data_IF_800058626886
#
_entry.id   IF_800058626886
#
_cell.length_a   1.000
_cell.length_b   1.000
_cell.length_c   1.000
_cell.angle_alpha   90.00
_cell.angle_beta   90.00
_cell.angle_gamma   90.00
#
_symmetry.space_group_name_H-M   'P 1'
#
loop_
_entity.id
_entity.type
_entity.pdbx_description
1 polymer ?
#
# COMPACT_ATOMS: atom_id res chain seq x y z
N UNK A 1 14.68 20.27 27.61
CA UNK A 1 14.60 18.96 27.32
C UNK A 1 12.84 18.87 27.10
N UNK A 2 11.67 19.41 27.62
CA UNK A 2 10.37 19.32 27.29
C UNK A 2 10.34 19.47 25.62
N UNK A 3 11.00 20.76 25.50
CA UNK A 3 11.02 21.42 23.68
C UNK A 3 11.47 20.45 22.79
N UNK A 4 12.34 19.81 23.21
CA UNK A 4 13.26 18.82 21.94
C UNK A 4 11.81 17.46 21.93
N UNK A 5 11.71 17.03 23.26
CA UNK A 5 10.45 16.16 23.42
C UNK A 5 9.50 16.53 22.32
N UNK A 6 8.90 17.34 22.54
CA UNK A 6 7.74 17.80 22.34
C UNK A 6 7.99 18.29 20.42
N UNK A 7 9.38 18.90 19.98
CA UNK A 7 9.60 18.48 18.52
C UNK A 7 9.65 17.67 17.88
N UNK A 8 10.27 16.03 18.85
CA UNK A 8 10.58 15.16 17.90
C UNK A 8 9.17 14.19 18.07
N UNK A 9 8.18 14.78 18.64
CA UNK A 9 6.73 14.26 18.53
C UNK A 9 6.22 14.76 17.72
N UNK A 10 6.10 15.69 17.57
CA UNK A 10 5.57 17.11 16.43
C UNK A 10 6.11 16.05 14.69
N UNK A 11 7.20 15.73 14.87
CA UNK A 11 7.93 15.36 13.70
C UNK A 11 7.41 13.93 13.48
N UNK A 12 7.02 13.26 13.97
CA UNK A 12 6.41 11.99 14.44
C UNK A 12 5.45 11.84 13.97
N UNK A 13 4.22 12.73 14.01
CA UNK A 13 2.98 12.99 14.12
C UNK A 13 2.89 13.30 12.44
N UNK A 14 3.84 14.47 11.78
CA UNK A 14 3.41 14.85 10.61
C UNK A 14 4.03 13.74 9.87
N UNK A 15 5.04 13.21 9.95
CA UNK A 15 5.55 11.63 9.39
C UNK A 15 4.79 10.51 9.10
N UNK A 16 3.54 10.39 10.21
CA UNK A 16 2.68 9.74 10.24
C UNK A 16 1.61 10.16 9.13
N UNK A 17 1.24 11.23 9.00
CA UNK A 17 0.34 11.51 8.16
C UNK A 17 0.96 11.32 6.80
N UNK A 18 2.27 12.14 6.73
CA UNK A 18 2.58 11.57 5.26
C UNK A 18 2.88 10.31 4.29
N UNK A 19 3.18 9.31 5.47
CA UNK A 19 3.01 7.83 5.03
C UNK A 19 1.73 7.10 4.53
N UNK A 20 0.35 8.01 4.93
CA UNK A 20 -0.95 7.61 4.58
C UNK A 20 -1.23 7.61 3.36
N UNK A 21 -0.84 8.51 2.02
CA UNK A 21 -1.60 8.37 0.77
C UNK A 21 -0.47 7.64 0.13
N UNK A 22 0.40 6.87 0.24
CA UNK A 22 0.91 6.06 -0.73
C UNK A 22 0.42 4.63 -0.37
N UNK A 23 0.53 4.65 1.60
CA UNK A 23 -0.11 2.98 1.36
C UNK A 23 -1.84 2.91 1.17
N UNK A 24 -2.52 4.30 0.91
CA UNK A 24 -3.88 4.21 0.93
C UNK A 24 -3.67 4.07 -0.70
N UNK A 25 -2.71 4.78 -1.72
CA UNK A 25 -3.09 4.62 -2.86
C UNK A 25 -2.11 2.85 -3.43
N UNK A 26 -1.40 2.08 -2.90
CA UNK A 26 -1.02 0.66 -2.64
C UNK A 26 -2.21 -0.12 -2.37
N UNK A 27 -3.12 0.85 -1.46
CA UNK A 27 -3.98 -0.96 -1.32
C UNK A 27 -5.08 -0.54 -2.34
N UNK A 28 -5.19 0.79 -3.10
CA UNK A 28 -6.07 0.66 -4.03
C UNK A 28 -5.73 -0.29 -5.63
N UNK A 29 -4.55 -0.46 -5.71
CA UNK A 29 -4.32 -1.33 -6.56
C UNK A 29 -4.33 -2.72 -6.27
N UNK A 30 -4.12 -2.95 -5.25
CA UNK A 30 -4.41 -4.58 -4.52
C UNK A 30 -6.00 -4.70 -4.68
N UNK A 31 -6.75 -3.86 -4.38
CA UNK A 31 -8.48 -3.81 -4.54
C UNK A 31 -8.62 -4.13 -5.93
N UNK A 32 -8.25 -3.19 -6.80
CA UNK A 32 -8.27 -2.88 -8.23
C UNK A 32 -7.90 -4.46 -8.85
N UNK A 33 -6.89 -5.01 -8.35
CA UNK A 33 -6.42 -6.36 -8.91
C UNK A 33 -7.43 -7.32 -8.38
N UNK A 34 -7.63 -7.43 -6.84
CA UNK A 34 -8.94 -8.26 -6.43
C UNK A 34 -10.27 -8.14 -7.11
N UNK A 35 -10.82 -6.93 -7.46
CA UNK A 35 -12.19 -6.95 -8.23
C UNK A 35 -11.74 -7.51 -9.30
N UNK A 36 -11.30 -7.12 -10.34
CA UNK A 36 -10.62 -7.96 -11.46
C UNK A 36 -10.41 -9.37 -11.43
N UNK A 37 -10.18 -10.38 -10.48
CA UNK A 37 -10.18 -11.29 -10.51
C UNK A 37 -11.59 -12.00 -9.94
N UNK A 38 -12.00 -11.01 -9.35
CA UNK A 38 -13.81 -11.72 -9.22
C UNK A 38 -14.52 -11.03 -9.83
N UNK A 39 -14.44 -10.71 -10.98
CA UNK A 39 -15.33 -10.06 -11.99
C UNK A 39 -15.37 -11.44 -13.19
N UNK A 40 -13.83 -11.98 -13.07
CA UNK A 40 -14.01 -13.44 -14.33
C UNK A 40 -14.19 -14.31 -13.70
N UNK A 41 -15.07 -14.44 -12.74
CA UNK A 41 -15.46 -15.28 -11.77
C UNK A 41 -17.08 -15.64 -12.04
N UNK A 42 -17.95 -16.70 -11.85
CA UNK A 42 -18.86 -16.91 -12.56
C UNK A 42 -19.60 -16.73 -10.73
N UNK A 43 -21.03 -15.88 -10.82
CA UNK A 43 -21.65 -15.78 -9.54
C UNK A 43 -22.16 -17.36 -8.88
N UNK A 44 -21.70 -17.52 -7.92
CA UNK A 44 -22.04 -18.67 -6.62
C UNK A 44 -21.33 -18.56 -5.61
N UNK A 45 -21.15 -19.99 -4.35
CA UNK A 45 -20.98 -20.02 -3.33
C UNK A 45 -19.07 -19.88 -3.19
N UNK A 46 -18.49 -20.14 -4.29
CA UNK A 46 -16.87 -20.43 -4.89
C UNK A 46 -16.49 -18.48 -4.98
N UNK A 47 -17.27 -17.59 -5.43
CA UNK A 47 -16.99 -16.78 -5.86
C UNK A 47 -17.05 -15.84 -4.49
N UNK A 48 -18.04 -16.51 -3.72
CA UNK A 48 -18.31 -15.77 -2.02
C UNK A 48 -16.84 -16.16 -1.17
N UNK A 49 -16.43 -17.18 -1.27
CA UNK A 49 -15.49 -18.11 -0.79
C UNK A 49 -13.96 -17.30 -1.13
N UNK A 50 -13.77 -17.15 -2.40
CA UNK A 50 -12.67 -16.83 -3.04
C UNK A 50 -12.88 -14.51 -2.53
N UNK A 51 -13.75 -14.09 -2.66
CA UNK A 51 -13.79 -12.95 -1.56
C UNK A 51 -13.31 -12.33 -0.52
N UNK A 52 -13.88 -13.74 0.13
CA UNK A 52 -13.55 -13.74 1.60
C UNK A 52 -11.71 -13.71 1.50
N UNK A 53 -11.39 -14.86 0.77
CA UNK A 53 -10.17 -15.40 1.16
C UNK A 53 -8.92 -14.53 0.33
N UNK A 54 -9.16 -13.67 -1.08
CA UNK A 54 -8.53 -12.80 -1.60
C UNK A 54 -8.44 -11.36 -0.65
N UNK A 55 -10.01 -11.29 0.53
CA UNK A 55 -9.57 -9.68 1.27
C UNK A 55 -8.75 -10.10 2.76
N UNK A 56 -8.65 -11.05 3.03
CA UNK A 56 -7.73 -11.91 3.65
C UNK A 56 -6.12 -11.76 3.21
N UNK A 57 -6.05 -11.90 2.07
CA UNK A 57 -4.52 -12.00 1.51
C UNK A 57 -4.19 -10.48 1.42
N UNK A 58 -5.35 -9.59 0.84
CA UNK A 58 -4.49 -7.80 0.37
C UNK A 58 -4.32 -7.44 2.31
N UNK A 59 -5.33 -7.75 3.04
CA UNK A 59 -4.72 -7.61 4.32
C UNK A 59 -3.40 -7.98 4.84
N UNK A 60 -3.25 -9.25 4.73
CA UNK A 60 -1.45 -9.77 5.45
C UNK A 60 -0.94 -9.17 4.27
N UNK A 61 -0.65 -8.90 3.01
CA UNK A 61 0.01 -8.18 2.03
C UNK A 61 0.04 -6.77 2.74
N UNK A 62 -0.61 -5.72 2.82
CA UNK A 62 -0.49 -4.62 3.43
C UNK A 62 0.03 -4.73 4.70
N UNK A 63 -0.27 -5.35 5.61
CA UNK A 63 0.44 -5.32 6.71
C UNK A 63 1.65 -5.07 6.75
N UNK A 64 2.85 -5.55 6.50
CA UNK A 64 4.21 -5.76 6.20
C UNK A 64 4.78 -4.25 5.73
N UNK A 65 4.13 -4.10 4.94
CA UNK A 65 4.71 -2.20 4.17
C UNK A 65 4.08 -1.34 5.08
N UNK A 66 2.93 -1.26 5.70
CA UNK A 66 2.42 -0.53 6.50
C UNK A 66 3.37 -0.04 7.76
N UNK A 67 3.39 -1.70 8.36
CA UNK A 67 4.23 -1.63 9.32
C UNK A 67 5.97 -1.22 9.18
N UNK A 68 6.28 -1.42 8.29
CA UNK A 68 7.75 -1.06 7.62
C UNK A 68 7.61 0.73 7.76
N UNK A 69 6.78 1.17 6.81
CA UNK A 69 7.02 2.97 7.01
C UNK A 69 6.35 3.25 7.69
N UNK A 70 6.04 3.17 8.54
CA UNK A 70 5.31 3.41 10.12
C UNK A 70 7.09 3.67 10.95
N UNK A 71 7.80 2.43 10.90
CA UNK A 71 9.28 2.29 11.36
C UNK A 71 9.78 3.17 11.18
N UNK A 72 10.10 3.58 9.96
CA UNK A 72 11.14 4.43 9.22
C UNK A 72 10.52 5.91 9.47
N UNK A 73 9.32 5.99 9.37
CA UNK A 73 9.07 7.06 9.80
C UNK A 73 9.20 7.23 11.43
N UNK A 74 8.89 6.43 12.64
CA UNK A 74 9.49 7.38 13.66
C UNK A 74 10.54 6.93 13.58
N UNK A 75 11.96 6.13 13.12
CA UNK A 75 13.45 6.61 13.44
C UNK A 75 13.02 7.60 12.22
N UNK A 76 12.44 8.25 11.35
CA UNK A 76 13.09 9.65 10.45
C UNK A 76 14.32 9.40 9.75
N UNK A 77 14.10 8.36 9.11
CA UNK A 77 14.79 7.87 8.07
C UNK A 77 14.00 6.85 6.94
N UNK A 78 14.55 7.12 5.64
CA UNK A 78 14.65 6.28 4.49
C UNK A 78 12.90 6.52 3.98
N UNK A 79 12.25 7.19 5.07
CA UNK A 79 10.57 7.35 4.57
C UNK A 79 10.51 7.09 3.36
N UNK A 80 10.50 8.50 2.69
CA UNK A 80 10.24 9.48 2.00
C UNK A 80 11.17 8.68 0.19
N UNK A 81 12.74 8.19 0.65
CA UNK A 81 12.95 7.32 -0.29
C UNK A 81 12.00 5.97 -0.48
N UNK A 82 11.49 5.05 1.16
CA UNK A 82 10.59 3.73 0.95
C UNK A 82 9.50 4.26 0.05
N UNK A 83 8.95 5.49 0.46
CA UNK A 83 7.46 5.56 -0.66
C UNK A 83 7.61 5.73 -2.04
N UNK A 84 8.71 6.50 -2.00
CA UNK A 84 8.94 6.61 -3.55
C UNK A 84 9.46 5.48 -4.52
N UNK A 85 10.14 4.83 -3.68
CA UNK A 85 10.10 3.27 -3.93
C UNK A 85 8.99 2.60 -4.36
N UNK A 86 7.96 2.93 -3.70
CA UNK A 86 6.49 2.11 -3.59
C UNK A 86 5.80 2.58 -4.69
N UNK A 87 5.16 4.15 -4.93
CA UNK A 87 4.84 4.26 -5.64
C UNK A 87 5.58 4.30 -7.08
N UNK A 88 7.30 3.97 -7.34
CA UNK A 88 7.40 3.30 -8.67
C UNK A 88 7.49 1.68 -9.33
N UNK A 89 7.21 1.38 -8.00
CA UNK A 89 7.54 0.21 -8.24
C UNK A 89 5.46 -0.88 -8.38
N UNK A 90 4.95 -0.05 -7.76
CA UNK A 90 3.11 -0.16 -8.03
C UNK A 90 2.46 0.80 -8.50
N UNK A 91 2.28 2.03 -8.36
CA UNK A 91 1.52 2.86 -9.34
C UNK A 91 1.99 3.64 -10.34
N UNK A 92 3.37 3.88 -10.36
CA UNK A 92 3.76 4.28 -11.61
C UNK A 92 4.11 3.35 -12.95
N UNK A 93 4.11 2.54 -12.44
CA UNK A 93 4.57 1.04 -13.12
C UNK A 93 3.52 0.88 -14.18
N UNK A 94 2.27 1.24 -14.37
CA UNK A 94 1.00 1.48 -15.19
C UNK A 94 1.38 1.33 -16.37
N UNK A 95 1.17 0.22 -16.81
CA UNK A 95 0.78 -0.39 -18.37
C UNK A 95 1.90 -0.18 -19.64
N UNK A 96 2.78 -0.89 -19.53
CA UNK A 96 3.36 -1.69 -20.72
C UNK A 96 2.69 -2.71 -20.68
N UNK A 97 1.64 -2.15 -21.61
CA UNK A 97 0.41 -3.27 -22.38
C UNK A 97 1.49 -4.07 -23.27
N UNK A 98 2.28 -5.22 -23.60
CA UNK A 98 2.66 -5.53 -24.70
C UNK A 98 2.09 -5.38 -26.14
N UNK A 99 3.10 -4.36 -26.76
CA UNK A 99 2.63 -4.36 -27.85
C UNK A 99 2.50 -5.26 -28.57
N UNK A 100 1.82 -5.91 -28.94
CA UNK A 100 1.87 -6.69 -30.05
C UNK A 100 2.08 -6.04 -31.49
N UNK A 101 3.40 -6.50 -32.04
CA UNK A 101 3.81 -5.92 -33.01
C UNK A 101 2.65 -7.11 -34.10
N UNK A 102 2.60 -6.19 -34.90
CA UNK A 102 1.65 -6.45 -36.20
C UNK A 102 2.27 -7.82 -36.89
#
# INVERSE_FOLDING_TARGET
ALVEAELAAFGRHEAEREAVPALTALRGVFETARQTVLDDLPEGEERAAIDRATRLLVNRLLHRPSAGLRRLAAEGRDQAAAEALLRRLFLDAGDEEPKDEE
#
